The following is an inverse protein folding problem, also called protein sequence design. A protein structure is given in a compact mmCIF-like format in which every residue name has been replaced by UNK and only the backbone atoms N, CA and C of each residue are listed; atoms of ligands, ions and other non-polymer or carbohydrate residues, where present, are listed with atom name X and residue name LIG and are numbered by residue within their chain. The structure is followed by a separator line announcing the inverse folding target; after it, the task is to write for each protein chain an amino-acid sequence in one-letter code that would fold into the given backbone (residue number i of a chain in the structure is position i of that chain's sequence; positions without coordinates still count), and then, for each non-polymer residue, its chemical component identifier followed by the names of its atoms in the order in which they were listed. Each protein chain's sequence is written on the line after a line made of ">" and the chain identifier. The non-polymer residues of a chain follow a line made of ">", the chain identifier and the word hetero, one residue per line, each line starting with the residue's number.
data_IF_511894403470
#
_entry.id   IF_511894403470
#
_cell.length_a   1.000
_cell.length_b   1.000
_cell.length_c   1.000
_cell.angle_alpha   90.00
_cell.angle_beta   90.00
_cell.angle_gamma   90.00
#
_symmetry.space_group_name_H-M   'P 1'
#
loop_
_entity.id
_entity.type
_entity.pdbx_description
1 polymer ?
#
# COMPACT_ATOMS: atom_id res chain seq x y z
N UNK A 1 17.31 -21.73 -0.96
CA UNK A 1 16.34 -20.44 -1.64
C UNK A 1 16.84 -19.26 -1.65
N UNK A 2 16.58 -18.60 -0.48
CA UNK A 2 17.07 -17.03 0.46
C UNK A 2 17.80 -16.99 0.31
N UNK A 3 18.65 -15.94 0.54
CA UNK A 3 19.60 -15.90 1.14
C UNK A 3 19.61 -15.35 2.71
N UNK A 4 20.96 -15.18 3.81
CA UNK A 4 20.55 -14.85 5.11
C UNK A 4 20.29 -13.14 5.15
N UNK A 5 20.73 -12.47 3.81
CA UNK A 5 19.95 -10.93 4.36
C UNK A 5 18.26 -11.23 3.81
N UNK A 6 17.70 -11.98 3.08
CA UNK A 6 16.11 -12.14 2.76
C UNK A 6 15.90 -12.52 4.04
N UNK A 7 15.96 -13.40 4.35
CA UNK A 7 15.53 -14.32 5.73
C UNK A 7 15.74 -13.18 6.78
N UNK A 8 16.79 -12.56 7.25
CA UNK A 8 16.70 -11.32 7.77
C UNK A 8 15.86 -9.91 7.94
N UNK A 9 15.52 -9.83 6.37
CA UNK A 9 14.79 -8.46 6.76
C UNK A 9 13.54 -9.34 6.33
N UNK A 10 12.92 -11.18 6.21
CA UNK A 10 11.84 -11.15 6.21
C UNK A 10 11.53 -11.40 7.73
N UNK A 11 12.45 -12.19 8.03
CA UNK A 11 11.90 -11.46 10.03
C UNK A 11 11.83 -10.29 10.34
N UNK A 12 12.49 -9.93 10.14
CA UNK A 12 12.20 -7.93 10.42
C UNK A 12 10.60 -7.28 10.31
N UNK A 13 10.58 -7.79 8.99
CA UNK A 13 8.80 -7.39 8.24
C UNK A 13 7.82 -8.03 9.27
N UNK A 14 8.04 -9.45 9.77
CA UNK A 14 7.13 -9.89 10.00
C UNK A 14 7.07 -9.64 11.41
N UNK A 15 8.21 -9.24 12.23
CA UNK A 15 8.36 -8.57 13.49
C UNK A 15 7.61 -7.32 13.61
N UNK A 16 7.72 -6.35 12.69
CA UNK A 16 6.97 -5.45 12.76
C UNK A 16 5.66 -5.40 12.61
N UNK A 17 5.30 -6.28 11.21
CA UNK A 17 4.13 -6.30 11.44
C UNK A 17 3.49 -6.75 12.84
N UNK A 18 3.66 -7.61 13.19
CA UNK A 18 3.48 -8.55 14.58
C UNK A 18 3.00 -7.27 15.45
N UNK A 19 3.85 -6.43 15.56
CA UNK A 19 3.90 -5.59 16.69
C UNK A 19 3.20 -4.34 16.41
N UNK A 20 2.73 -3.80 14.88
CA UNK A 20 1.52 -3.22 14.60
C UNK A 20 0.61 -3.78 14.28
N UNK A 21 0.23 -5.03 14.75
CA UNK A 21 -0.75 -5.77 14.62
C UNK A 21 -1.65 -5.52 13.32
N UNK A 22 -0.38 -5.67 12.46
CA UNK A 22 -0.89 -5.68 10.57
C UNK A 22 -0.96 -6.90 10.24
N UNK A 23 -1.78 -7.56 9.34
CA UNK A 23 -2.28 -8.36 8.31
C UNK A 23 -1.30 -8.11 6.87
N UNK A 24 -0.57 -8.94 6.65
CA UNK A 24 0.64 -8.66 5.40
C UNK A 24 0.07 -9.63 4.31
N UNK A 25 -0.24 -8.87 2.81
CA UNK A 25 -0.96 -9.58 1.77
C UNK A 25 0.35 -9.01 0.32
N UNK A 26 0.75 -10.35 -0.04
CA UNK A 26 1.63 -9.62 -1.30
C UNK A 26 0.66 -10.08 -2.93
N UNK A 27 0.85 -9.28 -4.06
CA UNK A 27 0.68 -9.27 -5.23
C UNK A 27 1.79 -9.19 -6.28
N UNK A 28 2.26 -10.85 -6.56
CA UNK A 28 3.73 -10.83 -7.34
C UNK A 28 3.04 -11.52 -8.68
N UNK A 29 3.52 -10.34 -10.10
CA UNK A 29 3.75 -10.66 -11.05
C UNK A 29 5.01 -11.30 -11.72
N UNK A 30 6.31 -10.59 -11.92
CA UNK A 30 7.66 -11.14 -11.96
C UNK A 30 8.57 -11.65 -11.49
N UNK A 31 8.18 -11.34 -10.25
CA UNK A 31 8.68 -12.64 -8.85
C UNK A 31 7.95 -13.93 -8.71
N UNK A 32 6.94 -14.14 -9.23
CA UNK A 32 6.32 -15.36 -9.00
C UNK A 32 5.64 -16.06 -7.82
N UNK A 33 5.43 -15.45 -7.09
CA UNK A 33 5.25 -16.18 -5.42
C UNK A 33 6.35 -15.92 -5.05
N UNK A 34 7.60 -15.47 -5.35
CA UNK A 34 9.28 -15.23 -4.51
C UNK A 34 8.68 -14.54 -3.00
N UNK A 35 8.71 -13.83 -3.23
CA UNK A 35 8.00 -12.60 -1.74
C UNK A 35 7.55 -13.35 -0.67
N UNK A 36 6.50 -14.01 -0.99
CA UNK A 36 5.46 -14.98 -0.17
C UNK A 36 6.04 -16.25 0.03
N UNK A 37 6.71 -16.43 -0.73
CA UNK A 37 7.77 -17.97 -0.57
C UNK A 37 8.62 -17.24 0.85
N UNK A 38 9.37 -16.47 0.40
CA UNK A 38 10.85 -15.69 1.79
C UNK A 38 9.93 -15.50 3.17
N UNK A 39 8.50 -14.62 2.96
CA UNK A 39 7.76 -14.50 3.95
C UNK A 39 7.24 -15.73 5.06
N UNK A 40 6.80 -16.95 4.21
CA UNK A 40 6.51 -17.52 4.59
C UNK A 40 7.28 -19.32 4.82
N UNK A 41 8.53 -18.69 4.69
CA UNK A 41 9.97 -19.77 4.83
C UNK A 41 9.71 -19.38 6.52
N UNK A 42 9.85 -18.23 6.82
CA UNK A 42 9.93 -18.14 8.61
C UNK A 42 8.78 -18.68 9.27
N UNK A 43 8.96 -19.29 10.26
CA UNK A 43 8.10 -19.94 11.48
C UNK A 43 7.29 -19.12 12.13
N UNK A 44 6.00 -19.07 12.31
CA UNK A 44 4.97 -18.55 12.85
C UNK A 44 4.24 -17.45 11.86
N UNK A 45 4.87 -17.31 10.67
CA UNK A 45 4.39 -16.59 9.40
C UNK A 45 3.17 -16.00 9.71
N UNK A 46 1.81 -17.36 9.46
CA UNK A 46 0.98 -17.57 9.72
C UNK A 46 0.11 -16.31 10.96
N UNK A 47 1.18 -15.93 11.08
CA UNK A 47 0.08 -14.75 12.42
C UNK A 47 0.05 -13.28 11.34
N UNK A 48 1.05 -12.71 10.40
CA UNK A 48 0.94 -12.00 10.20
C UNK A 48 0.67 -12.32 8.61
N UNK A 49 1.38 -12.83 7.59
CA UNK A 49 0.69 -13.29 6.39
C UNK A 49 -0.57 -14.19 6.24
N UNK A 50 -1.34 -13.27 5.75
CA UNK A 50 -2.35 -13.73 4.72
C UNK A 50 -2.33 -14.66 3.93
N UNK A 51 -1.93 -13.73 3.09
CA UNK A 51 -2.51 -14.65 1.34
C UNK A 51 -1.35 -14.15 0.23
N UNK A 52 -0.79 -15.07 -0.80
CA UNK A 52 -0.10 -14.30 -1.86
C UNK A 52 -1.06 -14.29 -3.10
N UNK A 53 -1.05 -13.04 -3.90
CA UNK A 53 -2.01 -13.28 -5.38
C UNK A 53 -0.74 -13.47 -6.79
N UNK A 54 -0.49 -14.53 -7.32
CA UNK A 54 0.29 -14.38 -8.28
C UNK A 54 -0.42 -14.38 -9.50
N UNK A 55 -0.46 -12.39 -9.70
CA UNK A 55 -1.10 -12.28 -11.05
C UNK A 55 -0.71 -11.84 -12.44
N UNK A 56 0.52 -12.94 -13.42
CA UNK A 56 0.91 -12.76 -14.23
C UNK A 56 0.48 -12.14 -15.06
N UNK A 57 -0.91 -11.94 -15.56
CA UNK A 57 -1.23 -11.74 -17.24
C UNK A 57 -2.02 -10.61 -16.83
N UNK A 58 -2.38 -9.90 -17.61
CA UNK A 58 -3.12 -8.55 -17.56
C UNK A 58 -4.44 -9.31 -17.06
N UNK A 59 -4.81 -10.07 -18.16
CA UNK A 59 -6.29 -10.73 -16.95
C UNK A 59 -6.48 -11.14 -15.35
N UNK A 60 -5.48 -11.41 -15.18
CA UNK A 60 -5.14 -12.08 -13.60
C UNK A 60 -5.08 -10.85 -13.12
N UNK A 61 -4.59 -9.92 -13.39
CA UNK A 61 -4.45 -8.16 -12.45
C UNK A 61 -5.74 -7.84 -12.35
N UNK A 62 -6.52 -7.73 -13.55
CA UNK A 62 -8.10 -7.21 -13.29
C UNK A 62 -8.55 -8.29 -13.30
N UNK A 63 -8.68 -8.92 -12.81
CA UNK A 63 -9.75 -10.44 -12.57
C UNK A 63 -9.92 -10.72 -10.66
N UNK A 64 -8.39 -10.56 -10.25
CA UNK A 64 -8.00 -10.61 -9.13
C UNK A 64 -7.98 -9.33 -8.04
N UNK A 65 -7.64 -8.16 -8.73
CA UNK A 65 -7.22 -7.21 -8.23
C UNK A 65 -8.06 -5.70 -8.56
N UNK A 66 -8.77 -6.22 -9.16
CA UNK A 66 -9.75 -5.34 -10.06
C UNK A 66 -8.42 -3.80 -10.63
N UNK A 67 -7.33 -3.88 -10.57
CA UNK A 67 -6.82 -3.38 -11.84
C UNK A 67 -7.35 -2.94 -13.19
N UNK A 68 -7.47 -1.78 -13.38
CA UNK A 68 -8.36 -1.26 -14.64
C UNK A 68 -7.74 -1.71 -16.27
N UNK A 69 -8.80 -2.55 -16.57
CA UNK A 69 -8.32 -2.65 -18.13
C UNK A 69 -7.76 -1.89 -18.89
N UNK A 70 -8.22 -0.74 -18.75
CA UNK A 70 -7.68 0.54 -19.48
C UNK A 70 -6.26 0.98 -19.23
N UNK A 71 -6.23 1.00 -17.69
CA UNK A 71 -4.71 1.77 -17.07
C UNK A 71 -3.81 0.79 -17.76
N UNK A 72 -3.78 -0.72 -17.76
CA UNK A 72 -3.18 -1.66 -18.63
C UNK A 72 -2.96 -1.79 -19.67
N UNK A 73 -3.72 -0.95 -20.86
CA UNK A 73 -3.70 -1.00 -22.24
C UNK A 73 -2.77 0.11 -22.39
N UNK A 74 -3.29 1.48 -21.98
CA UNK A 74 -2.39 3.06 -22.06
C UNK A 74 -1.14 3.08 -21.64
N UNK A 75 -1.26 2.24 -20.20
CA UNK A 75 0.59 2.21 -19.68
C UNK A 75 1.53 1.01 -19.79
N UNK A 76 0.50 -0.11 -20.01
CA UNK A 76 1.46 -1.52 -19.89
C UNK A 76 1.50 -1.63 -18.80
N UNK A 77 1.41 -3.06 -18.28
CA UNK A 77 1.40 -3.87 -17.29
C UNK A 77 2.81 -3.22 -16.16
N UNK A 78 3.95 -3.18 -17.33
CA UNK A 78 5.11 -2.62 -15.94
C UNK A 78 5.59 -0.87 -16.09
N UNK A 79 4.03 -0.84 -15.12
CA UNK A 79 4.46 0.90 -14.80
C UNK A 79 3.88 1.60 -13.45
N UNK A 80 4.29 2.39 -12.89
CA UNK A 80 3.70 2.79 -11.36
C UNK A 80 2.50 1.98 -11.24
N UNK A 81 1.48 3.22 -11.98
CA UNK A 81 0.05 3.50 -11.44
C UNK A 81 -0.47 1.84 -11.29
N UNK A 82 -0.01 0.94 -12.34
CA UNK A 82 -0.18 -0.69 -11.92
C UNK A 82 0.14 -0.82 -10.90
N UNK A 83 1.62 -1.18 -10.80
CA UNK A 83 1.88 -1.24 -9.14
C UNK A 83 1.06 -1.03 -8.13
N UNK A 84 1.10 0.23 -8.07
CA UNK A 84 -0.17 1.23 -6.96
C UNK A 84 -1.77 0.25 -6.95
N UNK A 85 -2.06 0.49 -7.98
CA UNK A 85 -3.74 -0.11 -8.24
C UNK A 85 -3.30 -1.82 -7.63
N UNK A 86 -2.11 -2.64 -8.35
CA UNK A 86 -2.32 -4.07 -7.89
C UNK A 86 -2.40 -4.08 -5.96
N UNK A 87 -1.59 -3.28 -5.75
CA UNK A 87 -1.41 -3.34 -3.82
C UNK A 87 -2.43 -2.94 -3.54
N UNK A 88 -3.11 -1.44 -4.04
CA UNK A 88 -4.18 -1.20 -3.34
C UNK A 88 -5.78 -2.30 -3.72
N UNK A 89 -5.71 -2.91 -4.66
CA UNK A 89 -6.57 -3.92 -5.46
C UNK A 89 -6.78 -5.23 -4.19
N UNK A 90 -4.99 -5.38 -4.20
CA UNK A 90 -4.61 -6.88 -2.96
C UNK A 90 -5.08 -6.98 -1.68
N UNK A 91 -5.00 -4.98 -1.16
CA UNK A 91 -5.77 -4.35 0.16
C UNK A 91 -7.06 -4.66 0.37
N UNK A 92 -7.83 -4.33 -1.01
CA UNK A 92 -9.48 -4.21 -0.69
C UNK A 92 -9.81 -5.72 -0.67
N UNK A 93 -9.15 -7.06 -1.57
CA UNK A 93 -9.86 -8.31 -2.12
C UNK A 93 -9.18 -8.93 -0.68
N UNK A 94 -8.15 -8.37 0.30
CA UNK A 94 -7.90 -9.38 1.16
C UNK A 94 -8.37 -9.27 2.26
N UNK A 95 -9.03 -7.70 2.46
CA UNK A 95 -9.23 -7.13 4.12
C UNK A 95 -8.01 -7.10 5.02
N UNK A 96 -6.54 -7.27 4.56
CA UNK A 96 -5.68 -6.81 5.30
C UNK A 96 -5.03 -5.68 5.75
N UNK A 97 -4.03 -5.61 6.32
CA UNK A 97 -3.48 -4.11 6.61
C UNK A 97 -2.41 -2.94 6.04
N UNK A 98 -1.79 -4.45 5.24
CA UNK A 98 -0.52 -3.86 4.72
C UNK A 98 -0.39 -4.73 2.74
N UNK A 99 -0.55 -4.18 2.09
CA UNK A 99 -0.16 -4.85 0.56
C UNK A 99 1.11 -4.61 0.07
N UNK A 100 1.88 -5.33 -1.11
CA UNK A 100 2.75 -4.93 -1.34
C UNK A 100 2.42 -5.72 -2.94
N UNK A 101 2.87 -4.84 -4.06
CA UNK A 101 2.51 -5.54 -4.87
C UNK A 101 3.62 -4.96 -6.23
N UNK A 102 4.19 -5.49 -7.45
CA UNK A 102 5.20 -5.70 -8.06
C UNK A 102 4.85 -5.96 -9.10
N UNK A 103 5.24 -5.83 -10.34
CA UNK A 103 5.59 -5.92 -12.14
C UNK A 103 6.74 -5.75 -12.47
N UNK A 104 7.46 -6.15 -13.37
CA UNK A 104 8.38 -6.02 -14.34
C UNK A 104 8.85 -6.84 -15.24
N UNK A 105 9.77 -6.38 -16.04
CA UNK A 105 10.58 -7.58 -16.69
C UNK A 105 11.81 -8.05 -16.56
N UNK A 106 11.67 -9.57 -15.70
CA UNK A 106 12.72 -10.39 -15.49
C UNK A 106 14.00 -10.49 -16.12
N UNK A 107 13.59 -10.62 -17.82
CA UNK A 107 14.53 -11.20 -18.91
C UNK A 107 14.32 -12.56 -18.99
N UNK A 108 14.95 -13.21 -20.33
CA UNK A 108 15.87 -12.51 -20.91
C UNK A 108 15.19 -11.52 -21.82
N UNK A 109 14.13 -11.98 -22.03
CA UNK A 109 13.35 -10.91 -23.22
C UNK A 109 12.60 -9.69 -22.71
N UNK A 110 11.39 -9.33 -23.09
CA UNK A 110 10.18 -8.83 -23.20
C UNK A 110 10.63 -7.24 -23.03
N UNK A 111 12.37 -6.59 -23.30
CA UNK A 111 12.90 -5.66 -22.76
C UNK A 111 12.27 -4.75 -23.96
N UNK A 112 12.23 -3.49 -24.11
CA UNK A 112 12.06 -2.59 -25.05
C UNK A 112 13.56 -1.19 -24.36
N UNK A 113 14.00 -0.17 -25.08
CA UNK A 113 14.69 0.68 -25.04
C UNK A 113 14.27 1.45 -24.24
N UNK A 114 12.76 1.76 -24.07
CA UNK A 114 11.82 2.61 -22.92
C UNK A 114 11.43 1.82 -21.76
N UNK A 115 11.65 0.34 -22.02
CA UNK A 115 11.51 -0.31 -20.83
C UNK A 115 12.49 -1.66 -20.90
N UNK A 116 13.65 -1.51 -20.53
CA UNK A 116 14.71 -2.30 -20.48
C UNK A 116 14.53 -3.81 -19.53
N UNK A 117 14.99 -4.86 -19.85
CA UNK A 117 15.19 -5.90 -19.02
C UNK A 117 15.76 -5.56 -17.94
N UNK A 118 15.32 -5.76 -16.66
CA UNK A 118 15.64 -5.53 -15.46
C UNK A 118 14.81 -4.21 -14.61
N UNK A 119 13.83 -3.77 -15.19
CA UNK A 119 12.86 -2.53 -15.35
C UNK A 119 11.87 -3.46 -14.30
N UNK A 120 11.53 -2.96 -13.32
CA UNK A 120 10.39 -3.54 -12.23
C UNK A 120 9.92 -2.34 -11.10
N UNK A 121 8.97 -2.26 -11.60
CA UNK A 121 7.99 -1.15 -10.16
C UNK A 121 7.25 -2.03 -9.26
N UNK A 122 7.46 -1.34 -8.41
CA UNK A 122 6.70 -2.34 -6.88
C UNK A 122 5.85 -0.85 -5.74
N UNK A 123 5.02 -1.33 -5.54
CA UNK A 123 4.36 -0.35 -4.37
C UNK A 123 4.06 -1.45 -3.30
N UNK A 124 3.77 -0.17 -2.17
CA UNK A 124 3.10 -0.92 -0.99
C UNK A 124 2.01 0.11 -0.30
N UNK A 125 1.18 -0.28 -0.31
CA UNK A 125 -0.16 0.15 0.48
C UNK A 125 -0.56 -0.05 2.04
N UNK A 126 -1.21 1.04 2.76
CA UNK A 126 -1.75 0.48 3.81
C UNK A 126 -3.29 1.18 4.11
N UNK A 127 -3.37 0.95 5.02
CA UNK A 127 -5.22 1.39 5.10
C UNK A 127 -5.43 3.02 5.56
N UNK A 128 -5.94 3.75 4.75
CA UNK A 128 -5.48 4.92 5.19
C UNK A 128 -4.59 5.81 5.53
N UNK A 129 -3.01 5.76 4.01
CA UNK A 129 -2.18 5.89 4.17
C UNK A 129 -2.23 6.42 2.43
N UNK A 130 -1.06 7.00 2.33
CA UNK A 130 -0.85 6.82 0.77
C UNK A 130 0.01 6.10 0.63
N UNK A 131 0.09 5.23 -0.72
CA UNK A 131 0.49 4.52 -1.87
C UNK A 131 2.43 4.46 -1.32
N UNK A 132 3.06 4.06 -1.07
CA UNK A 132 4.73 4.34 -1.66
C UNK A 132 4.87 3.61 -2.71
N UNK A 133 5.50 3.96 -3.61
CA UNK A 133 6.30 3.56 -4.91
C UNK A 133 7.65 3.12 -5.02
N UNK A 134 8.46 2.37 -5.73
CA UNK A 134 9.69 2.21 -6.23
C UNK A 134 9.91 1.88 -7.43
N UNK A 135 11.10 2.72 -8.45
CA UNK A 135 11.00 1.91 -9.41
C UNK A 135 12.60 1.87 -9.87
N UNK A 136 12.44 0.24 -9.95
CA UNK A 136 14.56 -0.36 -9.87
C UNK A 136 14.98 -0.90 -11.56
N UNK A 137 15.43 -0.73 -12.05
CA UNK A 137 15.95 -1.36 -12.92
C UNK A 137 17.80 -2.22 -12.79
N UNK A 138 17.21 -3.24 -12.17
CA UNK A 138 18.22 -4.46 -11.70
C UNK A 138 18.91 -5.12 -12.99
N UNK A 139 20.16 -5.25 -12.34
CA UNK A 139 21.56 -6.20 -13.50
C UNK A 139 21.42 -7.44 -12.98
N UNK A 140 21.62 -8.18 -14.72
CA UNK A 140 22.10 -9.64 -14.37
C UNK A 140 20.97 -10.14 -15.15
N UNK A 141 21.08 -11.83 -14.57
CA UNK A 141 19.98 -12.30 -15.20
C UNK A 141 18.81 -12.29 -14.81
N UNK A 142 17.92 -13.33 -15.39
CA UNK A 142 16.40 -13.56 -14.65
C UNK A 142 15.98 -14.16 -13.85
N UNK A 143 17.25 -14.69 -12.75
CA UNK A 143 16.98 -14.95 -11.56
C UNK A 143 17.53 -14.00 -10.74
N UNK A 144 19.00 -13.06 -10.89
CA UNK A 144 19.24 -12.17 -10.49
C UNK A 144 18.29 -10.99 -10.07
N UNK A 145 17.49 -10.70 -11.14
CA UNK A 145 16.66 -9.45 -10.64
C UNK A 145 15.13 -9.81 -10.07
N UNK A 146 14.92 -11.34 -9.85
CA UNK A 146 14.35 -11.56 -9.41
C UNK A 146 14.48 -11.63 -7.83
N UNK A 147 15.39 -12.29 -7.25
CA UNK A 147 15.96 -12.15 -6.15
C UNK A 147 16.81 -10.84 -5.40
N UNK A 148 16.90 -9.83 -6.48
CA UNK A 148 17.48 -8.41 -5.70
C UNK A 148 15.96 -7.88 -5.58
N UNK A 149 15.08 -8.20 -6.82
CA UNK A 149 13.02 -7.53 -6.04
C UNK A 149 12.82 -7.97 -4.92
N UNK A 150 12.99 -9.05 -4.94
CA UNK A 150 12.55 -9.84 -3.29
C UNK A 150 13.11 -9.19 -1.88
N UNK A 151 14.28 -8.69 -2.03
CA UNK A 151 15.68 -7.80 -1.38
C UNK A 151 14.98 -6.45 -1.43
N UNK A 152 14.50 -5.96 -2.41
CA UNK A 152 14.44 -4.38 -2.38
C UNK A 152 12.68 -4.37 -1.82
N UNK A 153 11.29 -5.17 -2.36
CA UNK A 153 10.61 -5.38 -1.28
C UNK A 153 10.23 -5.76 -0.07
N UNK A 154 11.63 -6.45 0.41
CA UNK A 154 11.69 -6.90 1.54
C UNK A 154 11.92 -5.37 2.71
N UNK A 155 12.91 -4.47 2.33
CA UNK A 155 13.27 -3.61 2.49
C UNK A 155 12.25 -2.30 2.62
N UNK A 156 11.57 -1.81 1.64
CA UNK A 156 9.98 -0.73 1.31
C UNK A 156 8.96 -1.75 2.72
N UNK A 157 8.91 -3.22 2.79
CA UNK A 157 7.91 -3.63 3.50
C UNK A 157 8.67 -2.99 5.23
N UNK A 158 9.87 -3.27 5.32
CA UNK A 158 10.39 -3.01 7.11
C UNK A 158 10.14 -1.20 6.77
N UNK A 159 10.13 -0.47 6.25
CA UNK A 159 10.00 0.35 6.35
C UNK A 159 8.84 0.89 6.76
N UNK A 160 7.70 0.61 5.97
CA UNK A 160 6.06 1.10 5.82
C UNK A 160 5.62 0.25 6.78
N UNK A 161 6.07 -0.78 7.33
CA UNK A 161 5.96 -1.50 8.93
C UNK A 161 6.09 -0.79 10.16
N UNK A 162 7.22 0.05 9.74
CA UNK A 162 7.67 0.86 10.88
C UNK A 162 6.57 1.96 11.31
N UNK A 163 6.17 2.90 10.20
CA UNK A 163 5.12 3.53 10.50
C UNK A 163 3.92 3.45 11.42
N UNK A 164 4.11 3.57 12.65
CA UNK A 164 3.01 3.05 13.48
C UNK A 164 1.70 4.01 12.61
N UNK A 165 -0.12 3.48 12.96
CA UNK A 165 -0.46 4.34 12.82
C UNK A 165 -1.18 4.96 13.69
N UNK A 166 -1.34 6.45 13.75
CA UNK A 166 -1.68 7.10 14.83
C UNK A 166 -3.00 6.58 15.17
N UNK A 167 -2.98 6.43 16.72
CA UNK A 167 -3.67 6.00 17.62
C UNK A 167 -4.88 6.53 17.46
N UNK A 168 -5.18 7.75 17.08
CA UNK A 168 -6.34 8.54 16.68
C UNK A 168 -7.19 8.07 15.29
N UNK A 169 -6.66 7.18 14.83
CA UNK A 169 -7.44 6.51 13.66
C UNK A 169 -7.98 4.71 14.31
N UNK A 170 -7.95 4.76 15.10
CA UNK A 170 -8.64 3.14 15.83
C UNK A 170 -10.12 3.45 15.67
N UNK A 171 -11.15 4.23 15.43
CA UNK A 171 -12.62 4.44 15.29
C UNK A 171 -12.71 4.21 14.05
N UNK A 172 -12.92 2.85 13.95
CA UNK A 172 -13.53 2.48 12.68
C UNK A 172 -13.40 0.78 12.53
N UNK A 173 -13.39 -0.30 13.55
CA UNK A 173 -13.78 -1.31 13.95
C UNK A 173 -15.35 -1.57 14.08
N UNK A 174 -16.55 -1.43 13.87
CA UNK A 174 -17.50 -2.47 13.88
C UNK A 174 -18.93 -1.80 13.21
N UNK A 175 -19.53 -2.67 12.74
CA UNK A 175 -20.84 -2.86 12.36
C UNK A 175 -21.91 -1.34 12.09
N UNK A 176 -22.09 -1.21 10.78
CA UNK A 176 -23.57 -0.76 10.30
C UNK A 176 -23.76 0.56 10.45
N UNK A 177 -24.49 1.63 9.83
CA UNK A 177 -25.27 2.37 9.48
C UNK A 177 -24.60 3.85 10.12
N UNK A 178 -23.89 4.48 9.07
CA UNK A 178 -23.39 6.04 9.29
C UNK A 178 -22.39 6.71 8.88
N UNK A 179 -22.31 7.08 7.91
CA UNK A 179 -21.33 7.46 7.63
C UNK A 179 -21.20 8.99 8.20
N UNK A 180 -19.32 9.36 9.04
CA UNK A 180 -18.73 10.68 9.14
C UNK A 180 -17.44 10.88 8.64
N UNK A 181 -17.33 11.58 8.13
CA UNK A 181 -16.04 12.26 7.46
C UNK A 181 -15.24 12.15 8.58
N UNK A 182 -14.00 11.95 8.40
CA UNK A 182 -12.63 12.12 8.86
C UNK A 182 -11.96 13.41 8.41
N UNK A 183 -12.77 14.67 9.04
CA UNK A 183 -11.48 16.31 9.02
C UNK A 183 -10.28 15.67 9.27
N UNK A 184 -9.08 15.67 8.25
CA UNK A 184 -7.80 15.59 8.80
C UNK A 184 -7.49 16.98 9.18
N UNK A 185 -7.43 17.33 10.27
CA UNK A 185 -6.24 18.14 10.86
C UNK A 185 -4.65 17.71 10.43
N UNK A 186 -4.44 18.40 9.52
CA UNK A 186 -3.33 19.28 9.38
C UNK A 186 -3.08 20.68 10.54
N UNK A 187 -2.21 20.08 11.84
CA UNK A 187 -1.81 21.32 13.05
C UNK A 187 -1.34 22.49 12.44
N UNK A 188 -1.66 23.28 12.61
CA UNK A 188 -1.15 24.76 13.09
C UNK A 188 -1.88 25.57 14.17
N UNK A 189 -1.24 26.16 14.79
CA UNK A 189 -1.55 26.78 16.18
C UNK A 189 -2.98 27.43 15.93
N UNK A 190 -3.92 27.04 16.55
CA UNK A 190 -4.80 28.01 17.51
C UNK A 190 -5.89 27.02 18.63
N UNK A 191 -5.39 27.07 19.94
CA UNK A 191 -6.73 26.23 20.39
C UNK A 191 -8.09 26.43 20.42
N UNK A 192 -9.08 25.89 19.84
CA UNK A 192 -10.44 26.30 20.16
C UNK A 192 -11.00 25.33 20.97
N UNK A 193 -11.19 25.49 21.80
CA UNK A 193 -11.85 24.84 23.10
C UNK A 193 -13.99 24.45 22.38
N UNK A 194 -14.13 23.52 21.95
CA UNK A 194 -15.53 23.09 21.56
C UNK A 194 -15.85 22.63 22.93
N UNK A 195 -16.98 22.82 23.42
CA UNK A 195 -17.70 22.40 24.12
C UNK A 195 -18.86 22.31 23.55
N UNK A 196 -19.03 20.74 23.80
CA UNK A 196 -20.18 19.98 23.00
C UNK A 196 -21.36 20.42 24.17
N UNK A 197 -22.48 21.19 23.81
CA UNK A 197 -23.61 21.41 24.35
C UNK A 197 -24.79 20.44 23.61
N UNK A 198 -25.05 19.74 24.26
CA UNK A 198 -26.58 19.05 23.95
C UNK A 198 -27.71 19.78 24.27
N UNK A 199 -28.30 20.26 22.92
CA UNK A 199 -29.91 20.57 23.11
C UNK A 199 -30.31 20.57 21.38
N UNK A 200 -31.45 20.00 21.64
CA UNK A 200 -32.39 19.72 20.14
C UNK A 200 -33.18 21.59 20.18
N UNK A 201 -33.52 21.95 18.47
CA UNK A 201 -34.66 22.14 18.29
C UNK A 201 -33.73 23.69 16.94
N UNK A 202 -34.67 23.16 15.52
CA UNK A 202 -34.03 23.98 14.61
C UNK A 202 -35.21 25.33 14.58
N UNK A 203 -34.68 26.23 13.74
CA UNK A 203 -35.01 27.36 13.46
C UNK A 203 -34.22 28.23 12.49
N UNK A 204 -34.11 28.52 10.78
CA UNK A 204 -34.75 29.49 10.37
C UNK A 204 -33.08 30.56 10.15
N UNK A 205 -32.23 30.15 9.18
CA UNK A 205 -31.84 31.85 8.09
C UNK A 205 -31.54 32.90 8.88
N UNK A 206 -30.18 33.40 9.07
CA UNK A 206 -30.07 35.18 9.15
C UNK A 206 -28.71 35.69 8.36
N UNK A 207 -28.97 36.41 7.49
CA UNK A 207 -27.94 37.03 6.83
C UNK A 207 -27.07 37.71 7.96
N UNK A 208 -26.29 37.91 7.08
CA UNK A 208 -24.91 38.22 7.46
C UNK A 208 -24.61 39.46 7.01
N UNK A 209 -25.24 40.73 7.94
CA UNK A 209 -25.04 41.73 7.68
C UNK A 209 -23.33 42.79 7.55
N UNK A 210 -23.22 43.66 6.32
CA UNK A 210 -21.43 44.27 6.84
C UNK A 210 -21.65 45.42 7.97
N UNK A 211 -20.66 45.35 8.58
CA UNK A 211 -20.21 46.75 8.87
C UNK A 211 -19.00 46.69 9.74
N UNK A 212 -18.07 47.73 8.90
CA UNK A 212 -17.12 48.53 9.23
C UNK A 212 -15.77 48.84 10.03
N UNK A 213 -14.37 49.06 9.78
CA UNK A 213 -13.73 50.00 10.26
C UNK A 213 -13.47 50.17 11.72
N UNK A 214 -11.77 50.20 11.19
CA UNK A 214 -10.71 51.38 12.20
C UNK A 214 -9.37 50.78 11.77
N UNK A 215 -8.73 51.36 10.87
CA UNK A 215 -8.11 52.57 10.70
C UNK A 215 -6.75 52.73 11.97
N UNK A 216 -5.79 52.21 11.31
CA UNK A 216 -4.06 52.97 11.49
C UNK A 216 -3.27 52.50 10.54
#
# INVERSE_FOLDING_TARGET
>A
MFDAEQVSLAEDVLARCRAGGLRLVTAESCTGGLIGGCLTAIAGSSDVFDRGYVTYSNTAKTAMLAVPADLLRRLGAVSEPVAIAMAEGALAASGADLAVAVTGISGPGGGSAARPVGLVHFAASRRAAASLHERHVFAGDRHAVRMQTVTAVLRLLSRVSAEAADPACTLGRRSGIGAYSCAARRSNALTIRCTASLNSRPISFCNVFERNSKSM
#
